data_IF_243708526000
#
_entry.id   IF_243708526000
#
_cell.length_a   1.000
_cell.length_b   1.000
_cell.length_c   1.000
_cell.angle_alpha   90.00
_cell.angle_beta   90.00
_cell.angle_gamma   90.00
#
_symmetry.space_group_name_H-M   'P 1'
#
loop_
_entity.id
_entity.type
_entity.pdbx_description
1 polymer ?
#
# COMPACT_ATOMS: atom_id res chain seq x y z
N UNK A 1 30.56 -21.34 -16.22
CA UNK A 1 29.49 -20.78 -17.09
C UNK A 1 29.41 -19.66 -18.62
N UNK A 2 28.41 -20.31 -19.65
CA UNK A 2 28.67 -19.50 -20.68
C UNK A 2 28.19 -18.07 -20.58
N UNK A 3 28.92 -17.39 -21.47
CA UNK A 3 28.47 -15.75 -21.37
C UNK A 3 26.97 -15.68 -21.85
N UNK A 4 26.44 -16.58 -22.44
CA UNK A 4 24.78 -16.78 -22.80
C UNK A 4 24.13 -16.70 -21.62
N UNK A 5 24.38 -17.49 -20.93
CA UNK A 5 23.52 -17.90 -19.34
C UNK A 5 24.07 -16.44 -18.16
N UNK A 6 24.92 -16.16 -18.77
CA UNK A 6 25.35 -15.19 -17.56
C UNK A 6 24.66 -13.84 -18.25
N UNK A 7 24.43 -13.44 -19.55
CA UNK A 7 23.88 -12.16 -20.15
C UNK A 7 21.94 -12.53 -19.70
N UNK A 8 21.37 -13.85 -19.67
CA UNK A 8 19.99 -14.19 -19.71
C UNK A 8 19.93 -14.28 -18.21
N UNK A 9 20.78 -14.25 -17.31
CA UNK A 9 20.38 -13.64 -15.58
C UNK A 9 20.35 -12.64 -15.48
N UNK A 10 21.51 -11.67 -16.17
CA UNK A 10 21.73 -10.48 -15.73
C UNK A 10 20.75 -9.87 -16.52
N UNK A 11 19.69 -10.42 -17.56
CA UNK A 11 18.65 -9.35 -17.96
C UNK A 11 17.61 -9.71 -17.23
N UNK A 12 17.38 -11.07 -16.59
CA UNK A 12 16.01 -11.40 -15.92
C UNK A 12 16.37 -10.53 -14.52
N UNK A 13 17.43 -9.96 -14.03
CA UNK A 13 17.63 -9.07 -12.98
C UNK A 13 17.31 -7.63 -13.17
N UNK A 14 17.99 -7.37 -14.17
CA UNK A 14 17.56 -5.87 -15.11
C UNK A 14 15.79 -5.60 -15.16
N UNK A 15 14.93 -6.79 -15.15
CA UNK A 15 13.96 -6.25 -15.66
C UNK A 15 13.36 -6.48 -14.26
N UNK A 16 13.75 -7.13 -13.31
CA UNK A 16 13.08 -7.08 -11.88
C UNK A 16 13.38 -6.19 -11.17
N UNK A 17 14.45 -5.49 -11.72
CA UNK A 17 14.73 -4.09 -11.20
C UNK A 17 14.12 -3.03 -11.96
N UNK A 18 13.53 -3.25 -12.67
CA UNK A 18 12.99 -2.24 -13.68
C UNK A 18 11.65 -2.33 -13.58
N UNK A 19 10.38 -3.30 -12.45
CA UNK A 19 9.41 -3.30 -12.57
C UNK A 19 9.12 -2.11 -11.16
N UNK A 20 8.32 -1.33 -11.47
CA UNK A 20 7.96 -0.19 -10.76
C UNK A 20 6.59 -0.16 -10.24
N UNK A 21 6.64 -0.47 -8.76
CA UNK A 21 5.41 -0.71 -7.86
C UNK A 21 4.43 0.29 -7.58
N UNK A 22 3.00 0.04 -7.55
CA UNK A 22 2.52 1.22 -7.55
C UNK A 22 1.74 0.88 -6.08
N UNK A 23 1.18 2.05 -5.20
CA UNK A 23 0.62 2.12 -3.97
C UNK A 23 -0.31 3.58 -4.47
N UNK A 24 -1.40 3.26 -3.64
CA UNK A 24 -2.90 3.84 -3.59
C UNK A 24 -2.40 4.34 -1.92
N UNK A 25 -2.45 5.62 -2.06
CA UNK A 25 -2.50 6.05 -0.61
C UNK A 25 -4.17 7.00 -0.48
N UNK A 26 -4.98 6.36 0.67
CA UNK A 26 -6.09 6.43 1.05
C UNK A 26 -6.01 7.76 2.34
N UNK A 27 -6.55 8.82 2.11
CA UNK A 27 -6.17 9.89 3.93
C UNK A 27 -6.89 10.88 3.20
N UNK A 28 -8.10 11.75 4.34
CA UNK A 28 -8.37 13.01 3.79
C UNK A 28 -7.37 13.95 4.65
N UNK A 29 -6.21 13.93 5.33
CA UNK A 29 -5.22 14.61 5.33
C UNK A 29 -4.01 15.12 4.64
N UNK A 30 -4.33 16.11 3.28
CA UNK A 30 -3.43 16.43 2.61
C UNK A 30 -1.51 16.30 2.70
N UNK A 31 -1.77 16.77 4.02
CA UNK A 31 -0.34 17.37 4.73
C UNK A 31 0.46 15.64 4.78
N UNK A 32 -0.51 14.56 5.39
CA UNK A 32 -0.19 12.75 5.15
C UNK A 32 -0.04 12.64 3.69
N UNK A 33 -1.01 12.99 3.08
CA UNK A 33 -0.98 12.44 1.86
C UNK A 33 0.86 13.25 1.15
N UNK A 34 1.00 14.14 1.11
CA UNK A 34 2.38 14.53 0.74
C UNK A 34 3.71 13.89 1.28
N UNK A 35 3.36 13.82 2.46
CA UNK A 35 4.67 12.94 3.37
C UNK A 35 4.71 11.84 3.33
N UNK A 36 3.58 11.12 3.01
CA UNK A 36 3.80 9.35 2.56
C UNK A 36 4.43 9.43 0.74
N UNK A 37 3.60 10.39 -0.01
CA UNK A 37 3.99 10.48 -1.53
C UNK A 37 5.56 10.41 -1.29
N UNK A 38 6.07 11.23 -0.86
CA UNK A 38 7.33 11.65 -0.81
C UNK A 38 8.57 10.25 -0.56
N UNK A 39 7.64 10.07 0.70
CA UNK A 39 8.33 8.38 1.21
C UNK A 39 8.33 7.59 -0.12
N UNK A 40 7.50 7.44 -0.60
CA UNK A 40 6.99 6.20 -1.63
C UNK A 40 7.59 6.56 -2.30
N UNK A 41 7.57 7.44 -3.30
CA UNK A 41 8.28 8.22 -4.57
C UNK A 41 9.83 7.89 -4.28
N UNK A 42 10.19 8.55 -3.05
CA UNK A 42 11.86 8.29 -2.89
C UNK A 42 12.49 6.86 -2.62
N UNK A 43 11.37 5.79 -2.70
CA UNK A 43 11.57 4.44 -2.29
C UNK A 43 11.25 3.46 -3.85
N UNK A 44 10.78 4.78 -4.86
CA UNK A 44 11.11 4.36 -6.26
C UNK A 44 9.36 3.76 -6.93
N UNK A 45 8.55 4.36 -5.71
CA UNK A 45 7.15 3.69 -5.88
C UNK A 45 6.16 4.86 -7.13
N UNK A 46 5.52 4.68 -7.75
CA UNK A 46 4.38 5.32 -8.19
C UNK A 46 3.52 5.36 -7.83
N UNK A 47 2.87 6.43 -7.28
CA UNK A 47 1.96 6.81 -6.29
C UNK A 47 0.96 7.20 -6.65
N UNK A 48 -0.73 7.02 -6.46
CA UNK A 48 -1.74 7.74 -6.55
C UNK A 48 -2.45 8.09 -5.25
N UNK A 49 -3.24 9.39 -4.83
CA UNK A 49 -3.61 9.33 -3.88
C UNK A 49 -5.39 9.81 -3.79
N UNK A 50 -6.04 9.39 -2.94
CA UNK A 50 -7.24 9.71 -3.24
C UNK A 50 -8.11 10.16 -1.70
N UNK A 51 -9.07 11.10 -1.30
CA UNK A 51 -9.40 11.97 -0.12
C UNK A 51 -10.52 10.90 0.93
N UNK A 52 -10.74 10.08 0.16
CA UNK A 52 -12.26 9.18 0.82
C UNK A 52 -12.48 7.50 0.35
N UNK A 53 -13.02 7.45 0.95
CA UNK A 53 -13.16 5.81 0.84
C UNK A 53 -13.94 5.80 -0.39
N UNK A 54 -14.63 6.23 -0.68
CA UNK A 54 -15.99 6.42 -2.18
C UNK A 54 -14.67 6.23 -2.89
N UNK A 55 -14.11 7.31 -3.14
CA UNK A 55 -13.11 7.33 -4.16
C UNK A 55 -11.46 6.27 -4.39
N UNK A 56 -11.61 5.81 -3.12
CA UNK A 56 -10.39 4.43 -3.52
C UNK A 56 -11.38 3.22 -3.83
N UNK A 57 -12.52 3.32 -3.51
CA UNK A 57 -13.63 1.95 -4.20
C UNK A 57 -13.62 2.51 -5.41
N UNK A 58 -14.03 3.15 -6.20
CA UNK A 58 -14.06 4.04 -7.27
C UNK A 58 -13.02 3.66 -8.34
N UNK A 59 -11.22 4.12 -7.51
CA UNK A 59 -10.06 3.85 -8.31
C UNK A 59 -9.52 2.20 -8.37
N UNK A 60 -10.33 1.45 -7.30
CA UNK A 60 -9.58 0.11 -7.15
C UNK A 60 -10.53 -0.38 -7.91
N UNK A 61 -11.67 -0.51 -8.52
CA UNK A 61 -12.70 -0.92 -9.13
C UNK A 61 -12.58 -1.18 -10.66
N UNK A 62 -11.73 0.21 -10.82
CA UNK A 62 -11.10 0.91 -12.49
C UNK A 62 -10.75 0.14 -12.88
N UNK A 63 -10.72 -0.66 -14.41
CA UNK A 63 -9.62 -0.99 -15.01
C UNK A 63 -8.66 -0.89 -15.59
N UNK A 64 -7.98 0.70 -15.36
CA UNK A 64 -7.45 1.70 -16.16
C UNK A 64 -5.95 1.77 -14.64
N UNK A 65 -6.49 1.06 -13.56
CA UNK A 65 -5.13 0.96 -12.38
C UNK A 65 -5.15 -0.21 -11.90
N UNK A 66 -4.07 -0.66 -11.31
CA UNK A 66 -3.55 -1.54 -10.69
C UNK A 66 -2.87 -1.44 -9.77
N UNK A 67 -2.38 -1.31 -8.63
CA UNK A 67 -2.27 -1.41 -7.70
C UNK A 67 -0.96 -2.20 -6.47
N UNK A 68 0.06 -2.36 -5.95
CA UNK A 68 1.14 -3.42 -5.36
C UNK A 68 0.54 -3.44 -3.70
N UNK A 69 0.23 -2.10 -3.63
CA UNK A 69 -0.09 -2.38 -2.24
C UNK A 69 -0.75 -0.57 -1.74
N UNK A 70 -1.79 -0.28 -0.75
CA UNK A 70 -2.68 0.61 -0.42
C UNK A 70 -2.80 0.69 0.94
N UNK A 71 -1.97 2.24 1.00
CA UNK A 71 -2.30 2.83 2.78
C UNK A 71 -3.07 3.26 3.24
N UNK A 72 -4.33 3.13 3.88
CA UNK A 72 -5.86 3.48 3.96
C UNK A 72 -5.98 4.05 5.89
N UNK A 73 -6.23 4.96 5.70
CA UNK A 73 -6.58 5.69 6.80
C UNK A 73 -7.64 4.73 7.37
N UNK A 74 -8.38 4.71 8.46
CA UNK A 74 -9.45 4.11 9.33
C UNK A 74 -10.80 5.46 8.91
N UNK A 75 -9.78 6.63 9.49
CA UNK A 75 -10.88 7.55 9.84
C UNK A 75 -10.81 8.48 8.50
N UNK A 76 -11.79 8.56 8.23
CA UNK A 76 -11.94 9.10 6.79
C UNK A 76 -13.69 10.09 6.94
N UNK A 77 -13.37 10.98 6.04
CA UNK A 77 -14.84 11.30 6.12
C UNK A 77 -15.69 10.49 5.12
N UNK A 78 -17.25 9.99 4.66
CA UNK A 78 -18.03 9.37 4.56
C UNK A 78 -18.05 7.60 4.76
N UNK A 79 -17.85 6.42 3.99
CA UNK A 79 -17.51 5.29 4.62
C UNK A 79 -15.91 5.53 5.34
N UNK A 80 -16.13 4.62 6.36
CA UNK A 80 -14.78 4.83 7.03
C UNK A 80 -13.47 3.94 6.15
N UNK A 81 -12.55 3.90 6.54
CA UNK A 81 -11.48 2.87 6.38
C UNK A 81 -11.81 1.21 6.29
N UNK A 82 -12.44 0.98 7.55
CA UNK A 82 -13.02 -0.58 7.85
C UNK A 82 -13.32 -0.72 6.74
N UNK A 83 -14.39 -0.04 6.81
CA UNK A 83 -15.70 -0.31 5.27
C UNK A 83 -15.05 -0.15 3.99
N UNK A 84 -14.28 0.33 3.45
CA UNK A 84 -13.48 0.13 2.51
C UNK A 84 -12.89 -1.56 2.67
N UNK A 85 -11.54 -1.45 3.94
CA UNK A 85 -11.14 -3.17 3.97
C UNK A 85 -11.96 -4.10 3.50
N UNK A 86 -12.82 -3.94 4.04
CA UNK A 86 -13.97 -4.92 4.06
C UNK A 86 -14.67 -5.13 2.87
N UNK A 87 -14.86 -4.30 2.14
CA UNK A 87 -15.58 -4.51 0.76
C UNK A 87 -14.49 -4.65 -0.03
N UNK A 88 -13.52 -4.16 0.60
CA UNK A 88 -11.63 -5.21 -0.74
C UNK A 88 -11.95 -6.54 -0.61
N UNK A 89 -11.85 -6.65 0.18
CA UNK A 89 -11.64 -8.64 1.09
C UNK A 89 -13.22 -8.97 0.69
N UNK A 90 -13.99 -9.00 0.73
CA UNK A 90 -15.35 -9.10 0.50
C UNK A 90 -16.20 -9.30 -1.37
N UNK A 91 -15.33 -9.17 -1.96
CA UNK A 91 -15.63 -8.69 -3.31
C UNK A 91 -14.87 -9.26 -3.84
N UNK A 92 -15.66 -9.76 -4.58
CA UNK A 92 -15.24 -10.62 -5.70
C UNK A 92 -14.36 -10.10 -7.04
N UNK A 93 -13.19 -9.09 -6.88
CA UNK A 93 -12.76 -8.04 -7.94
C UNK A 93 -11.20 -8.64 -7.63
N UNK A 94 -10.25 -8.20 -8.73
CA UNK A 94 -8.99 -8.42 -8.55
C UNK A 94 -8.03 -8.08 -7.51
N UNK A 95 -8.51 -7.22 -6.40
CA UNK A 95 -7.69 -6.41 -5.18
C UNK A 95 -8.68 -7.19 -3.98
N UNK A 96 -8.76 -7.99 -4.09
CA UNK A 96 -9.02 -9.00 -3.08
C UNK A 96 -8.46 -9.83 -2.11
N UNK A 97 -6.91 -10.06 -2.59
CA UNK A 97 -5.52 -9.85 -2.10
C UNK A 97 -4.11 -8.83 -1.76
N UNK A 98 -5.10 -7.85 -2.35
CA UNK A 98 -3.98 -6.51 -2.12
C UNK A 98 -3.65 -6.08 -1.18
N UNK A 99 -2.26 -6.24 -0.78
CA UNK A 99 -1.64 -5.73 0.26
C UNK A 99 -1.88 -4.43 0.93
N UNK A 100 -2.75 -4.41 2.41
CA UNK A 100 -3.32 -3.30 2.81
C UNK A 100 -2.70 -2.94 4.39
N UNK A 101 -1.85 -1.55 3.95
CA UNK A 101 -1.28 -1.36 5.47
C UNK A 101 -2.49 -0.07 5.96
N UNK A 102 -3.00 -0.21 6.80
CA UNK A 102 -3.75 0.56 7.78
C UNK A 102 -2.81 1.61 8.26
N UNK A 103 -2.86 2.77 8.31
CA UNK A 103 -2.24 3.93 8.95
C UNK A 103 -3.06 5.11 9.51
N UNK A 104 -3.27 5.22 10.73
CA UNK A 104 -4.16 5.56 11.27
C UNK A 104 -4.03 6.14 12.94
N UNK A 105 -4.68 7.57 13.29
CA UNK A 105 -4.31 7.68 14.70
C UNK A 105 -5.02 6.89 15.86
N UNK A 106 -6.12 5.82 15.44
CA UNK A 106 -6.69 4.71 15.86
C UNK A 106 -5.60 3.96 16.57
N UNK A 107 -4.94 3.49 17.75
CA UNK A 107 -3.97 2.87 17.95
C UNK A 107 -4.38 2.12 19.15
N UNK A 108 -5.51 2.08 19.76
CA UNK A 108 -5.86 0.87 20.67
C UNK A 108 -5.42 -0.22 20.75
N UNK A 109 -5.28 -1.01 21.53
CA UNK A 109 -5.19 -3.03 20.44
C UNK A 109 -6.09 -3.35 20.53
N UNK A 110 -7.37 -2.79 20.65
CA UNK A 110 -8.78 -3.27 19.67
C UNK A 110 -9.00 -2.64 18.84
N UNK A 111 -8.39 -1.49 18.56
CA UNK A 111 -8.87 -0.90 16.95
C UNK A 111 -8.02 -1.61 16.50
N UNK A 112 -6.41 -2.06 16.77
CA UNK A 112 -5.44 -3.12 15.77
C UNK A 112 -5.93 -4.22 15.78
N UNK A 113 -6.41 -4.76 16.74
CA UNK A 113 -7.43 -6.24 16.83
C UNK A 113 -8.12 -6.45 15.09
N UNK A 114 -9.22 -5.38 15.53
CA UNK A 114 -10.77 -5.13 14.48
C UNK A 114 -9.58 -4.79 13.05
N UNK A 115 -8.74 -3.99 13.10
CA UNK A 115 -8.48 -3.99 11.01
C UNK A 115 -7.51 -5.21 10.58
N UNK A 116 -6.69 -5.49 11.37
CA UNK A 116 -6.34 -7.29 11.20
C UNK A 116 -7.03 -7.83 11.13
N UNK A 117 -8.27 -8.41 12.00
CA UNK A 117 -8.98 -9.28 11.77
C UNK A 117 -9.92 -9.00 10.73
N UNK A 118 -10.21 -7.78 10.19
CA UNK A 118 -10.84 -7.46 8.81
C UNK A 118 -9.91 -7.37 7.53
N UNK A 119 -9.00 -7.64 7.57
CA UNK A 119 -8.11 -8.33 6.46
C UNK A 119 -7.27 -7.00 6.49
N UNK A 120 -6.65 -6.01 6.94
CA UNK A 120 -5.50 -5.93 6.93
C UNK A 120 -4.36 -6.44 7.15
N UNK A 121 -2.94 -6.27 6.49
CA UNK A 121 -1.80 -7.11 6.42
C UNK A 121 -0.90 -6.14 7.56
N UNK A 122 -1.24 -5.04 7.83
CA UNK A 122 -0.31 -4.41 8.86
C UNK A 122 -0.99 -3.23 9.11
N UNK A 123 -0.71 -2.59 10.68
CA UNK A 123 -1.67 -1.83 11.38
C UNK A 123 -0.09 -0.50 11.60
N UNK A 124 -0.31 0.64 11.34
CA UNK A 124 0.03 1.45 11.52
C UNK A 124 -0.32 2.68 12.15
N UNK A 125 0.56 2.93 13.45
CA UNK A 125 -0.25 4.05 13.97
C UNK A 125 0.48 5.59 14.14
N UNK A 126 -0.13 6.28 13.71
CA UNK A 126 0.24 7.67 13.77
C UNK A 126 0.19 8.70 14.98
N UNK A 127 1.03 8.87 15.65
CA UNK A 127 2.91 9.12 14.46
C UNK A 127 3.32 8.13 14.83
N UNK A 128 4.16 8.29 13.22
CA UNK A 128 5.03 7.30 12.83
C UNK A 128 6.33 7.78 12.39
N UNK A 129 7.06 7.64 12.07
CA UNK A 129 8.87 7.95 11.19
C UNK A 129 8.62 7.30 10.15
N UNK A 130 9.40 8.12 9.71
CA UNK A 130 10.17 7.23 8.24
C UNK A 130 10.31 5.56 8.14
N UNK A 131 11.07 5.79 9.28
CA UNK A 131 11.62 4.27 9.55
C UNK A 131 10.59 2.80 9.79
N UNK A 132 9.62 3.49 10.61
CA UNK A 132 8.17 3.20 11.03
C UNK A 132 7.45 2.69 9.34
N UNK A 133 7.60 3.41 8.93
CA UNK A 133 6.65 3.71 7.34
C UNK A 133 7.59 2.59 6.57
N UNK A 134 8.72 3.17 6.23
CA UNK A 134 9.47 1.49 4.85
C UNK A 134 9.50 0.41 6.08
N UNK A 135 9.71 0.38 7.18
CA UNK A 135 9.64 -1.34 7.76
C UNK A 135 8.16 -2.15 7.32
N UNK A 136 6.97 -0.74 7.62
CA UNK A 136 6.03 -1.48 7.10
C UNK A 136 5.46 -1.96 5.92
N UNK A 137 6.29 -1.01 4.81
CA UNK A 137 6.29 -1.39 3.46
C UNK A 137 7.12 -3.08 3.07
N UNK A 138 8.05 -2.87 3.67
CA UNK A 138 9.50 -4.08 2.99
C UNK A 138 8.51 -4.68 3.95
N UNK A 139 7.78 -5.20 5.37
CA UNK A 139 7.26 -6.83 5.54
C UNK A 139 5.95 -6.67 4.64
N UNK A 140 5.13 -5.52 4.44
CA UNK A 140 3.97 -5.93 3.65
C UNK A 140 4.20 -6.61 2.01
N UNK A 141 5.51 -5.72 1.56
CA UNK A 141 5.69 -6.03 0.11
C UNK A 141 7.32 -6.51 0.48
N UNK A 142 7.79 -7.75 0.77
CA UNK A 142 9.11 -8.52 0.68
C UNK A 142 9.72 -8.11 -0.52
N UNK A 143 9.08 -8.15 -1.47
CA UNK A 143 10.27 -8.35 -2.50
C UNK A 143 10.56 -6.37 -3.23
N UNK A 144 10.28 -6.01 -2.22
CA UNK A 144 11.17 -3.93 -2.47
C UNK A 144 12.18 -4.03 -1.53
N UNK A 145 13.09 -4.03 -2.19
CA UNK A 145 14.66 -3.54 -1.29
C UNK A 145 14.97 -2.16 -1.02
N UNK A 146 14.93 -1.94 -0.25
CA UNK A 146 15.64 -0.86 0.12
C UNK A 146 16.97 -0.26 0.68
N UNK A 147 17.64 -0.07 -0.65
CA UNK A 147 19.24 -0.26 0.14
C UNK A 147 19.59 1.64 0.42
#
# INVERSE_FOLDING_TARGET
>A
LENFEIIALVSQMTDFENKVYSALIVDDDEINLEILSDYLEAAGLAVMTVVDGESAIKVLNSQDYQFDVMFLDWMLSGISGLEVLKHVRTANTKNVDLPIIMQTAKASDNDRRNGLEAGADYYLSKPFDESAFLLALQVTLPTISFT
#
